data_IF_976597861180
#
_entry.id   IF_976597861180
#
_cell.length_a   1.000
_cell.length_b   1.000
_cell.length_c   1.000
_cell.angle_alpha   90.00
_cell.angle_beta   90.00
_cell.angle_gamma   90.00
#
_symmetry.space_group_name_H-M   'P 1'
#
loop_
_entity.id
_entity.type
_entity.pdbx_description
1 polymer ?
#
# COMPACT_ATOMS: atom_id res chain seq x y z
N UNK A 1 -15.66 -5.48 0.43
CA UNK A 1 -16.12 -4.44 1.12
C UNK A 1 -15.60 -3.43 1.26
N UNK A 2 -16.17 -2.11 1.50
CA UNK A 2 -14.72 -0.78 2.29
C UNK A 2 -14.41 -0.63 3.53
N UNK A 3 -13.48 -0.11 4.05
CA UNK A 3 -13.17 -0.13 5.56
C UNK A 3 -13.91 1.01 5.38
N UNK A 4 -14.14 1.31 7.57
CA UNK A 4 -15.03 1.94 7.38
C UNK A 4 -14.62 2.84 8.94
N UNK A 5 -13.96 4.18 8.43
CA UNK A 5 -13.25 5.58 8.96
C UNK A 5 -14.05 5.76 10.13
N UNK A 6 -13.49 5.01 11.06
CA UNK A 6 -13.89 6.02 12.46
C UNK A 6 -12.86 7.18 12.72
N UNK A 7 -13.37 8.03 13.85
CA UNK A 7 -12.47 9.01 13.73
C UNK A 7 -10.88 8.27 14.81
N UNK A 8 -9.87 8.81 14.26
CA UNK A 8 -8.69 8.33 14.95
C UNK A 8 -8.43 6.67 14.39
N UNK A 9 -8.81 6.71 13.46
CA UNK A 9 -8.41 5.08 12.82
C UNK A 9 -7.08 5.09 12.20
N UNK A 10 -6.59 6.48 11.60
CA UNK A 10 -5.52 6.31 11.33
C UNK A 10 -3.92 6.15 12.34
N UNK A 11 -3.87 7.05 13.80
CA UNK A 11 -3.44 6.42 14.49
C UNK A 11 -3.34 4.45 14.66
N UNK A 12 -4.29 3.79 14.76
CA UNK A 12 -4.48 2.60 14.92
C UNK A 12 -4.06 1.99 13.41
N UNK A 13 -3.87 2.57 12.60
CA UNK A 13 -3.49 2.05 11.32
C UNK A 13 -2.08 2.20 11.18
N UNK A 14 -1.19 2.92 11.99
CA UNK A 14 -0.30 3.34 11.60
C UNK A 14 0.46 2.79 12.45
N UNK A 15 0.17 1.98 13.23
CA UNK A 15 0.77 1.17 14.40
C UNK A 15 0.97 -0.24 13.66
N UNK A 16 -0.28 -0.97 12.77
CA UNK A 16 -0.20 -1.58 12.08
C UNK A 16 0.45 -1.90 10.74
N UNK A 17 0.80 -0.63 10.01
CA UNK A 17 1.76 -0.93 8.72
C UNK A 17 3.09 -0.83 8.93
N UNK A 18 3.30 0.23 10.48
CA UNK A 18 4.50 0.11 10.61
C UNK A 18 5.36 -0.96 10.80
N UNK A 19 4.06 -1.96 11.73
CA UNK A 19 4.70 -3.25 12.10
C UNK A 19 5.00 -4.47 10.93
N UNK A 20 3.90 -4.03 10.31
CA UNK A 20 4.03 -5.06 8.96
C UNK A 20 4.94 -4.74 8.26
N UNK A 21 5.17 -3.13 8.23
CA UNK A 21 6.73 -2.90 7.42
C UNK A 21 7.79 -3.20 8.00
N UNK A 22 8.27 -3.90 9.30
CA UNK A 22 9.34 -4.73 9.53
C UNK A 22 9.68 -5.97 9.39
N UNK A 23 8.06 -6.88 8.84
CA UNK A 23 8.62 -7.89 8.36
C UNK A 23 9.05 -8.14 7.32
N UNK A 24 10.18 -9.11 6.77
CA UNK A 24 10.92 -9.20 6.08
C UNK A 24 10.38 -9.95 4.55
N UNK A 25 10.09 -9.62 3.41
CA UNK A 25 10.07 -10.53 2.22
C UNK A 25 8.25 -10.77 2.61
N UNK A 26 7.45 -9.43 3.80
CA UNK A 26 6.05 -8.99 3.05
C UNK A 26 5.96 -7.76 2.83
N UNK A 27 5.18 -7.44 1.69
CA UNK A 27 4.64 -6.37 1.38
C UNK A 27 3.29 -6.44 1.35
N UNK A 28 3.01 -5.65 1.69
CA UNK A 28 1.05 -5.15 1.82
C UNK A 28 0.78 -4.09 1.29
N UNK A 29 -0.55 -3.36 0.30
CA UNK A 29 -0.55 -2.85 -0.62
C UNK A 29 -2.50 -3.21 -1.30
N UNK A 30 -2.82 -2.57 -2.07
CA UNK A 30 -4.59 -2.50 -2.32
C UNK A 30 -5.07 -2.31 -1.06
N UNK A 31 -6.45 -2.53 -0.99
CA UNK A 31 -7.73 -1.73 -0.45
C UNK A 31 -7.83 -2.69 1.26
N UNK A 32 -7.23 -3.51 1.04
CA UNK A 32 -7.39 -4.21 2.38
C UNK A 32 -5.86 -4.55 3.23
N UNK A 33 -4.83 -4.10 2.24
CA UNK A 33 -2.84 -4.29 2.63
C UNK A 33 -3.10 -2.58 3.32
N UNK A 34 -3.65 -1.70 3.14
CA UNK A 34 -3.16 -0.18 2.98
C UNK A 34 -4.68 0.68 3.86
N UNK A 35 -5.51 -0.34 3.98
CA UNK A 35 -7.09 -0.38 5.02
C UNK A 35 -7.45 1.13 3.80
N UNK A 36 -7.41 1.29 2.82
CA UNK A 36 -7.84 2.18 1.41
C UNK A 36 -9.17 1.90 1.05
N UNK A 37 -9.92 3.22 0.54
CA UNK A 37 -10.89 2.99 -0.15
C UNK A 37 -10.72 3.15 -1.41
N UNK A 38 -10.76 1.88 -2.17
CA UNK A 38 -9.77 1.58 -3.38
C UNK A 38 -10.46 1.34 -4.85
N UNK A 39 -10.43 1.64 -5.88
CA UNK A 39 -10.68 0.64 -6.92
C UNK A 39 -10.18 -0.46 -7.48
N UNK A 40 -10.66 -0.93 -8.54
CA UNK A 40 -9.77 -2.10 -8.84
C UNK A 40 -8.26 -2.16 -9.34
N UNK A 41 -8.98 -0.81 -10.48
CA UNK A 41 -7.45 -0.22 -11.62
C UNK A 41 -6.34 0.43 -10.74
N UNK A 42 -6.46 1.16 -9.57
CA UNK A 42 -5.37 1.30 -8.32
C UNK A 42 -4.88 0.10 -7.70
N UNK A 43 -5.39 -0.72 -7.27
CA UNK A 43 -4.98 -2.22 -6.95
C UNK A 43 -4.31 -2.87 -7.70
N UNK A 44 -4.58 -2.43 -8.80
CA UNK A 44 -3.65 -3.14 -10.51
C UNK A 44 -2.63 -2.08 -10.34
N UNK A 45 -2.69 -1.10 -10.18
CA UNK A 45 -1.48 -0.16 -10.07
C UNK A 45 -0.53 0.07 -9.29
N UNK A 46 -0.81 -0.41 -8.23
CA UNK A 46 -0.28 -1.01 -6.84
C UNK A 46 0.77 -2.14 -7.18
N UNK A 47 -0.10 -2.97 -7.35
CA UNK A 47 0.75 -4.41 -8.07
C UNK A 47 1.67 -3.89 -9.14
N UNK A 48 1.52 -3.25 -10.13
CA UNK A 48 2.51 -2.91 -11.13
C UNK A 48 3.73 -2.09 -10.50
N UNK A 49 3.42 -0.91 -9.75
CA UNK A 49 4.08 -0.45 -9.01
C UNK A 49 5.16 -1.21 -8.14
N UNK A 50 4.50 -1.89 -7.52
CA UNK A 50 5.72 -3.30 -6.27
C UNK A 50 6.33 -4.24 -7.71
N UNK A 51 6.28 -4.51 -8.28
CA UNK A 51 6.55 -5.49 -9.29
C UNK A 51 7.82 -4.76 -9.75
N UNK A 52 7.38 -3.39 -10.03
CA UNK A 52 8.87 -2.38 -11.07
C UNK A 52 9.88 -2.16 -9.81
N UNK A 53 9.14 -2.31 -8.17
CA UNK A 53 10.70 -2.38 -7.12
C UNK A 53 11.62 -3.09 -7.45
N UNK A 54 11.12 -4.51 -7.92
CA UNK A 54 11.98 -5.96 -7.88
C UNK A 54 12.48 -5.83 -9.45
N UNK A 55 14.14 -6.09 -9.25
CA UNK A 55 14.65 -5.92 -9.96
C UNK A 55 15.50 -7.23 -10.25
N UNK A 56 16.14 -7.51 -11.36
CA UNK A 56 16.65 -8.52 -11.76
C UNK A 56 17.03 -9.70 -11.45
N UNK A 57 18.34 -8.93 -10.31
CA UNK A 57 18.96 -9.64 -9.37
C UNK A 57 17.86 -10.35 -8.23
N UNK A 58 16.64 -10.22 -7.47
CA UNK A 58 15.54 -10.09 -6.73
C UNK A 58 15.74 -9.49 -5.71
N UNK A 59 16.48 -8.65 -5.57
CA UNK A 59 16.38 -7.41 -4.90
C UNK A 59 15.36 -6.50 -4.88
N UNK A 60 15.00 -6.05 -4.10
CA UNK A 60 13.65 -4.55 -3.95
C UNK A 60 14.29 -3.50 -3.24
N UNK A 61 13.52 -2.55 -4.47
CA UNK A 61 14.14 -1.39 -4.24
C UNK A 61 13.15 -0.45 -3.19
N UNK A 62 13.41 -0.64 -1.45
CA UNK A 62 12.60 -0.09 -1.04
C UNK A 62 12.24 1.77 -0.87
N UNK A 63 13.52 2.05 -1.32
CA UNK A 63 13.08 3.76 -1.45
C UNK A 63 11.77 4.16 -2.79
N UNK A 64 11.89 3.42 -3.52
CA UNK A 64 11.29 3.67 -4.84
C UNK A 64 9.61 3.11 -4.30
N UNK A 65 9.51 1.88 -4.05
CA UNK A 65 8.37 1.54 -3.02
C UNK A 65 7.61 3.01 -2.20
N UNK A 66 8.61 3.34 -1.31
CA UNK A 66 8.10 4.54 -0.82
C UNK A 66 7.49 5.55 -0.93
N UNK A 67 7.90 5.49 -1.95
CA UNK A 67 7.47 6.82 -2.96
C UNK A 67 6.52 6.45 -3.95
N UNK A 68 5.98 5.24 -4.60
CA UNK A 68 4.65 4.70 -4.73
C UNK A 68 3.70 4.84 -3.86
N UNK A 69 4.07 4.18 -2.38
CA UNK A 69 3.28 4.63 -1.20
C UNK A 69 2.78 6.10 -1.64
N UNK A 70 3.45 7.34 -1.13
CA UNK A 70 2.65 8.84 -1.42
C UNK A 70 1.75 8.34 -2.49
N UNK A 71 2.18 8.57 -3.84
CA UNK A 71 0.96 7.96 -4.59
C UNK A 71 -0.09 7.66 -4.69
N UNK A 72 -0.38 6.30 -3.67
CA UNK A 72 -1.55 5.45 -3.57
C UNK A 72 -2.10 6.60 -2.63
N UNK A 73 -2.14 7.20 -1.85
CA UNK A 73 -2.20 8.09 -0.62
C UNK A 73 -3.37 9.21 -1.47
N UNK A 74 -3.00 9.54 -2.40
CA UNK A 74 -3.82 10.60 -3.27
C UNK A 74 -4.68 9.84 -4.66
N UNK A 75 -5.11 8.53 -4.30
CA UNK A 75 -6.19 7.47 -4.89
C UNK A 75 -7.25 7.96 -4.57
N UNK A 76 -8.34 8.74 -4.93
CA UNK A 76 -9.65 8.83 -4.46
C UNK A 76 -10.60 7.75 -5.62
N UNK A 77 -11.52 7.24 -4.59
CA UNK A 77 -12.92 6.61 -5.20
C UNK A 77 -13.59 6.96 -6.71
N UNK A 78 -13.27 6.33 -7.43
CA UNK A 78 -14.00 6.61 -8.86
C UNK A 78 -14.73 5.64 -9.40
N UNK A 79 -16.06 6.16 -9.91
CA UNK A 79 -17.15 5.07 -10.55
C UNK A 79 -16.52 4.56 -12.34
#
# INVERSE_FOLDING_TARGET
AYPIYRAGYETNFEVVDRWLGEIQGLLTFGRQGLFAHDNTHHALYMAYAAAKCLNSGGAFDWTQWQEFRKIFETHVVED
#
